data_IF_001276894716
#
_entry.id   IF_001276894716
#
_cell.length_a   1.000
_cell.length_b   1.000
_cell.length_c   1.000
_cell.angle_alpha   90.00
_cell.angle_beta   90.00
_cell.angle_gamma   90.00
#
_symmetry.space_group_name_H-M   'P 1'
#
loop_
_entity.id
_entity.type
_entity.pdbx_description
1 polymer ?
#
# COMPACT_ATOMS: atom_id res chain seq x y z
N UNK A 1 6.87 29.01 -2.26
CA UNK A 1 5.59 28.37 -1.69
C UNK A 1 4.39 27.79 -2.57
N UNK A 2 4.57 27.22 -3.96
CA UNK A 2 3.69 26.41 -4.65
C UNK A 2 3.00 25.75 -3.76
N UNK A 3 1.05 26.04 -3.52
CA UNK A 3 0.19 25.14 -2.68
C UNK A 3 0.30 24.18 -3.45
N UNK A 4 0.52 22.84 -2.95
CA UNK A 4 -0.19 21.52 -3.29
C UNK A 4 -1.10 21.63 -3.44
N UNK A 5 -2.43 21.91 -4.09
CA UNK A 5 -3.45 21.53 -3.87
C UNK A 5 -3.55 20.25 -4.48
N UNK A 6 -4.35 19.11 -3.09
CA UNK A 6 -4.75 18.05 -3.41
C UNK A 6 -5.66 17.96 -5.15
N UNK A 7 -5.28 17.16 -5.74
CA UNK A 7 -6.04 17.25 -7.14
C UNK A 7 -6.98 16.15 -6.78
N UNK A 8 -8.09 16.47 -6.36
CA UNK A 8 -9.74 15.99 -6.56
C UNK A 8 -9.50 15.46 -8.05
N UNK A 9 -9.96 13.96 -8.14
CA UNK A 9 -10.04 13.78 -9.54
C UNK A 9 -11.50 13.98 -9.98
N UNK A 10 -11.46 14.31 -11.38
CA UNK A 10 -12.10 15.25 -12.27
C UNK A 10 -13.48 14.60 -12.07
N UNK A 11 -15.46 15.17 -12.53
CA UNK A 11 -16.25 14.95 -12.26
C UNK A 11 -16.51 15.23 -13.87
N UNK A 12 -17.19 14.00 -14.75
CA UNK A 12 -18.21 14.69 -15.78
C UNK A 12 -19.76 14.82 -15.32
N UNK A 13 -20.18 15.25 -16.04
CA UNK A 13 -21.96 15.69 -15.36
C UNK A 13 -22.27 15.44 -16.82
N UNK A 14 -23.38 14.56 -16.76
CA UNK A 14 -25.17 14.81 -17.74
C UNK A 14 -25.77 15.04 -17.18
N UNK A 15 -26.62 16.10 -18.02
CA UNK A 15 -27.58 17.23 -17.92
C UNK A 15 -28.84 16.97 -18.92
N UNK A 16 -29.86 15.91 -18.48
CA UNK A 16 -30.95 15.43 -19.21
C UNK A 16 -32.26 16.58 -18.72
N UNK A 17 -32.27 17.15 -19.89
CA UNK A 17 -33.48 18.29 -19.75
C UNK A 17 -34.14 18.24 -21.12
N UNK A 18 -35.60 19.10 -20.77
CA UNK A 18 -37.01 18.89 -21.58
C UNK A 18 -36.64 19.96 -22.74
N UNK A 19 -36.53 19.19 -24.41
CA UNK A 19 -36.30 19.83 -25.21
C UNK A 19 -36.36 21.36 -25.09
N UNK A 20 -37.50 21.49 -25.00
CA UNK A 20 -38.36 23.42 -24.78
C UNK A 20 -37.49 24.38 -23.92
N UNK A 21 -36.68 23.67 -23.04
CA UNK A 21 -36.13 24.97 -22.01
C UNK A 21 -34.99 25.30 -23.35
N UNK A 22 -35.37 26.64 -22.29
CA UNK A 22 -34.46 28.09 -23.25
C UNK A 22 -32.87 27.85 -22.87
N UNK A 23 -32.13 27.99 -23.87
CA UNK A 23 -30.81 28.22 -23.81
C UNK A 23 -30.43 28.47 -22.33
N UNK A 24 -30.93 29.71 -21.53
CA UNK A 24 -30.54 30.50 -20.25
C UNK A 24 -30.73 29.35 -19.32
N UNK A 25 -31.93 28.80 -18.95
CA UNK A 25 -32.27 27.32 -18.05
C UNK A 25 -30.96 26.67 -18.46
N UNK A 26 -30.63 26.59 -19.59
CA UNK A 26 -29.54 25.12 -19.31
C UNK A 26 -28.35 25.73 -19.14
N UNK A 27 -27.90 26.85 -19.55
CA UNK A 27 -26.81 27.74 -18.80
C UNK A 27 -27.00 27.51 -17.13
N UNK A 28 -27.74 28.14 -16.30
CA UNK A 28 -28.23 28.21 -14.95
C UNK A 28 -28.12 26.90 -14.83
N UNK A 29 -28.48 25.90 -14.98
CA UNK A 29 -28.43 24.80 -15.01
C UNK A 29 -26.65 24.07 -14.51
N UNK A 30 -26.43 24.58 -15.74
CA UNK A 30 -25.11 23.52 -16.10
C UNK A 30 -24.05 24.68 -15.27
N UNK A 31 -24.42 26.04 -14.73
CA UNK A 31 -23.38 26.61 -13.77
C UNK A 31 -23.72 26.43 -12.22
N UNK A 32 -25.28 26.07 -12.12
CA UNK A 32 -25.24 25.80 -10.32
C UNK A 32 -24.80 24.67 -10.38
N UNK A 33 -24.68 23.17 -11.31
CA UNK A 33 -24.09 21.80 -11.08
C UNK A 33 -22.17 22.39 -10.77
N UNK A 34 -21.67 22.93 -11.97
CA UNK A 34 -20.37 23.58 -11.73
C UNK A 34 -20.25 24.26 -10.51
N UNK A 35 -20.70 25.38 -10.02
CA UNK A 35 -20.77 26.05 -8.48
C UNK A 35 -20.65 25.13 -7.41
N UNK A 36 -21.65 23.79 -7.44
CA UNK A 36 -21.46 22.97 -6.17
C UNK A 36 -20.28 22.24 -6.01
N UNK A 37 -20.07 21.97 -7.38
CA UNK A 37 -18.74 21.09 -7.70
C UNK A 37 -17.45 21.86 -7.07
N UNK A 38 -17.61 23.15 -7.55
CA UNK A 38 -16.27 23.71 -6.86
C UNK A 38 -16.23 23.83 -5.46
N UNK A 39 -17.63 24.85 -4.91
CA UNK A 39 -17.79 25.08 -3.53
C UNK A 39 -17.63 23.83 -2.42
N UNK A 40 -18.58 22.89 -2.61
CA UNK A 40 -18.60 21.88 -2.03
C UNK A 40 -18.25 20.72 -1.60
N UNK A 41 -17.94 20.24 -3.31
CA UNK A 41 -16.88 18.97 -3.63
C UNK A 41 -16.06 19.19 -3.93
N UNK A 42 -15.29 19.92 -3.90
CA UNK A 42 -13.84 20.91 -3.75
C UNK A 42 -13.01 20.48 -5.26
N UNK A 43 -14.07 20.68 -6.52
CA UNK A 43 -13.34 20.20 -7.73
C UNK A 43 -12.21 21.43 -8.17
N UNK A 44 -10.96 21.07 -9.32
CA UNK A 44 -10.35 21.81 -9.27
C UNK A 44 -11.88 23.17 -10.45
N UNK A 45 -11.37 24.32 -10.43
CA UNK A 45 -11.88 25.41 -11.72
C UNK A 45 -11.45 25.02 -12.98
N UNK A 46 -10.32 24.27 -12.93
CA UNK A 46 -10.33 23.88 -14.63
C UNK A 46 -11.86 22.88 -15.14
N UNK A 47 -12.31 22.22 -13.90
CA UNK A 47 -12.82 20.75 -14.62
C UNK A 47 -14.24 21.39 -14.90
N UNK A 48 -14.49 21.18 -15.72
CA UNK A 48 -15.99 21.68 -16.82
C UNK A 48 -16.32 20.66 -17.85
N UNK A 49 -16.16 19.54 -17.15
CA UNK A 49 -17.14 18.49 -18.40
C UNK A 49 -18.30 18.30 -18.27
N UNK A 50 -19.01 18.69 -19.44
CA UNK A 50 -20.99 18.62 -19.19
C UNK A 50 -21.18 17.98 -20.46
N UNK A 51 -22.13 17.40 -20.27
CA UNK A 51 -22.80 17.01 -21.93
C UNK A 51 -24.30 17.41 -21.28
N UNK A 52 -25.47 17.94 -21.91
CA UNK A 52 -26.40 18.42 -22.14
C UNK A 52 -27.20 17.77 -23.21
N UNK A 53 -28.35 16.70 -22.67
CA UNK A 53 -29.03 16.14 -23.59
C UNK A 53 -30.66 16.70 -23.74
N UNK A 54 -31.59 17.16 -24.45
CA UNK A 54 -32.61 17.54 -24.67
C UNK A 54 -33.52 16.82 -24.97
N UNK A 55 -34.80 16.03 -24.36
CA UNK A 55 -35.49 15.43 -24.58
C UNK A 55 -36.86 15.53 -24.81
N UNK A 56 -37.71 15.29 -26.08
CA UNK A 56 -39.05 15.50 -25.91
C UNK A 56 -39.78 14.97 -24.87
N UNK A 57 -40.79 15.51 -25.09
CA UNK A 57 -41.64 15.06 -23.47
C UNK A 57 -42.20 13.87 -23.29
N UNK A 58 -41.69 12.98 -24.27
CA UNK A 58 -42.25 11.64 -24.49
C UNK A 58 -40.97 10.60 -23.96
N UNK A 59 -39.32 11.36 -23.94
CA UNK A 59 -38.61 10.62 -23.52
C UNK A 59 -37.77 10.90 -22.12
N UNK A 60 -38.44 11.66 -21.34
CA UNK A 60 -38.51 11.38 -19.98
C UNK A 60 -39.65 10.69 -19.45
N UNK A 61 -39.41 9.48 -18.87
CA UNK A 61 -40.56 8.58 -18.01
C UNK A 61 -40.32 8.95 -16.95
N UNK A 62 -41.48 9.48 -16.19
CA UNK A 62 -41.42 9.21 -14.38
C UNK A 62 -43.01 8.79 -14.13
N UNK A 63 -43.09 8.29 -12.99
CA UNK A 63 -44.35 7.65 -12.59
C UNK A 63 -45.35 8.45 -12.13
N UNK A 64 -46.29 8.65 -12.82
CA UNK A 64 -47.64 9.48 -12.97
C UNK A 64 -48.38 9.28 -11.09
N UNK A 65 -47.61 8.45 -10.17
CA UNK A 65 -47.68 8.66 -8.58
C UNK A 65 -46.92 9.52 -7.92
N UNK A 66 -45.62 9.64 -8.28
CA UNK A 66 -44.51 10.37 -8.02
C UNK A 66 -43.59 8.78 -7.83
N UNK A 67 -42.18 9.42 -6.85
CA UNK A 67 -41.70 8.68 -5.92
C UNK A 67 -41.17 8.85 -5.06
N UNK A 68 -41.26 8.07 -3.71
CA UNK A 68 -40.83 8.58 -2.44
C UNK A 68 -41.37 9.77 -2.11
N UNK A 69 -42.93 9.86 -2.11
CA UNK A 69 -43.35 11.04 -2.08
C UNK A 69 -43.03 12.36 -3.11
N UNK A 70 -42.17 12.58 -3.71
CA UNK A 70 -41.81 13.43 -4.55
C UNK A 70 -42.61 13.02 -6.39
N UNK A 71 -43.46 14.56 -6.22
CA UNK A 71 -44.17 14.78 -7.85
C UNK A 71 -43.40 15.45 -8.78
N UNK A 72 -43.13 14.57 -9.66
CA UNK A 72 -42.62 15.76 -10.97
C UNK A 72 -43.37 16.07 -12.05
N UNK A 73 -42.58 17.30 -12.69
CA UNK A 73 -43.49 17.54 -13.89
C UNK A 73 -42.50 17.59 -15.01
N UNK A 74 -43.08 17.86 -16.09
CA UNK A 74 -42.72 17.82 -17.45
C UNK A 74 -40.94 18.55 -17.54
N UNK A 75 -41.09 19.76 -16.95
CA UNK A 75 -39.70 20.40 -16.59
C UNK A 75 -38.65 19.49 -15.70
N UNK A 76 -39.02 18.51 -14.98
CA UNK A 76 -37.80 17.36 -14.47
C UNK A 76 -36.56 17.80 -15.64
N UNK A 77 -35.72 17.82 -14.36
CA UNK A 77 -34.11 17.96 -14.93
C UNK A 77 -33.40 16.38 -14.03
N UNK A 78 -32.75 15.58 -14.97
CA UNK A 78 -31.70 15.04 -14.26
C UNK A 78 -30.43 15.20 -14.19
N UNK A 79 -29.33 15.06 -13.29
CA UNK A 79 -28.14 15.28 -13.46
C UNK A 79 -27.20 14.22 -12.78
N UNK A 80 -26.49 13.64 -13.46
CA UNK A 80 -25.52 12.46 -13.38
C UNK A 80 -24.45 12.61 -13.11
N UNK A 81 -23.62 13.13 -12.02
CA UNK A 81 -22.14 13.10 -11.97
C UNK A 81 -21.37 12.18 -11.28
N UNK A 82 -20.96 11.32 -12.76
CA UNK A 82 -19.39 10.75 -12.43
C UNK A 82 -17.95 10.78 -11.89
N UNK A 83 -17.87 10.81 -10.39
CA UNK A 83 -16.53 11.65 -10.00
C UNK A 83 -15.50 10.68 -9.74
N UNK A 84 -14.24 10.83 -9.00
CA UNK A 84 -13.87 10.00 -8.23
C UNK A 84 -14.41 9.63 -6.70
N UNK A 85 -14.70 8.77 -6.41
CA UNK A 85 -14.93 8.21 -4.95
C UNK A 85 -14.63 9.02 -3.66
N UNK A 86 -14.61 8.39 -2.85
CA UNK A 86 -14.36 9.09 -1.43
C UNK A 86 -14.86 10.53 -0.91
N UNK A 87 -15.86 11.15 -1.49
CA UNK A 87 -16.89 12.01 -0.81
C UNK A 87 -17.50 11.65 0.28
N UNK A 88 -17.25 12.29 1.38
CA UNK A 88 -18.16 11.70 2.80
C UNK A 88 -20.03 12.04 2.57
N UNK A 89 -20.64 10.94 3.00
CA UNK A 89 -22.02 11.45 3.02
C UNK A 89 -22.53 12.93 3.46
N UNK A 90 -21.76 13.90 4.29
CA UNK A 90 -22.22 14.90 4.81
C UNK A 90 -22.07 15.97 3.75
N UNK A 91 -20.66 15.87 2.76
CA UNK A 91 -20.68 16.23 1.64
C UNK A 91 -21.63 16.11 0.32
N UNK A 92 -22.12 14.97 0.21
CA UNK A 92 -22.73 14.38 -0.92
C UNK A 92 -24.39 15.21 -0.65
N UNK A 93 -24.75 15.37 0.59
CA UNK A 93 -25.81 15.93 1.54
C UNK A 93 -25.76 17.04 0.71
N UNK A 94 -24.85 17.84 1.31
CA UNK A 94 -24.39 19.46 0.94
C UNK A 94 -24.71 19.77 -0.29
N UNK A 95 -23.97 18.72 -1.38
CA UNK A 95 -23.86 19.23 -2.88
C UNK A 95 -25.03 18.70 -3.72
N UNK A 96 -26.03 17.71 -3.22
CA UNK A 96 -27.89 17.86 -3.57
C UNK A 96 -27.94 19.01 -2.78
N UNK A 97 -28.38 19.42 -2.05
CA UNK A 97 -28.60 20.78 -1.62
C UNK A 97 -28.68 22.20 -2.26
N UNK A 98 -27.03 21.88 -2.46
CA UNK A 98 -26.67 23.41 -3.24
C UNK A 98 -27.10 23.51 -4.46
N UNK A 99 -27.69 22.58 -5.06
CA UNK A 99 -27.70 22.42 -6.65
C UNK A 99 -29.04 22.22 -6.81
N UNK A 100 -30.24 22.00 -5.98
CA UNK A 100 -31.07 21.87 -6.42
C UNK A 100 -31.96 23.90 -5.75
N UNK A 101 -31.01 24.08 -4.70
CA UNK A 101 -31.92 25.55 -4.22
C UNK A 101 -30.79 27.13 -4.90
N UNK A 102 -30.25 26.43 -5.82
CA UNK A 102 -29.53 27.35 -7.34
C UNK A 102 -30.39 27.55 -8.19
N UNK A 103 -30.66 25.94 -9.02
CA UNK A 103 -31.72 26.16 -10.02
C UNK A 103 -33.03 26.34 -9.73
N UNK A 104 -33.43 26.18 -8.21
CA UNK A 104 -34.43 26.88 -7.98
C UNK A 104 -34.68 28.43 -7.83
N UNK A 105 -33.56 28.60 -7.45
CA UNK A 105 -33.33 30.30 -7.01
C UNK A 105 -33.48 31.16 -8.58
N UNK A 106 -32.57 30.71 -9.65
CA UNK A 106 -32.09 31.02 -10.66
C UNK A 106 -33.36 30.72 -11.63
N UNK A 107 -33.65 29.67 -12.05
CA UNK A 107 -34.22 29.16 -13.26
C UNK A 107 -35.69 28.91 -13.50
N UNK A 108 -36.34 28.68 -11.68
CA UNK A 108 -37.65 28.80 -11.26
C UNK A 108 -38.24 27.37 -11.26
N UNK A 109 -37.52 26.60 -11.41
CA UNK A 109 -37.53 24.58 -11.47
C UNK A 109 -37.76 24.15 -9.70
N UNK A 110 -38.88 23.88 -9.96
CA UNK A 110 -39.10 23.16 -8.48
C UNK A 110 -38.10 21.90 -8.04
N UNK A 111 -38.13 22.07 -6.65
CA UNK A 111 -36.79 21.34 -6.20
C UNK A 111 -37.01 19.80 -6.09
N UNK A 112 -37.86 19.60 -6.20
CA UNK A 112 -39.02 17.78 -6.54
C UNK A 112 -38.37 18.21 -8.23
N UNK A 113 -38.63 18.73 -9.09
CA UNK A 113 -38.03 18.16 -10.39
C UNK A 113 -36.64 18.43 -10.72
N UNK A 114 -35.75 18.23 -9.70
CA UNK A 114 -33.94 18.08 -9.96
C UNK A 114 -33.81 17.12 -9.19
N UNK A 115 -33.41 15.83 -10.14
CA UNK A 115 -33.05 14.70 -9.79
C UNK A 115 -31.51 14.23 -10.13
N UNK A 116 -30.79 13.71 -8.88
CA UNK A 116 -29.06 13.58 -9.33
C UNK A 116 -29.10 12.60 -9.01
N UNK A 117 -28.28 12.04 -9.70
CA UNK A 117 -27.51 10.56 -9.59
C UNK A 117 -26.09 10.67 -9.40
N UNK A 118 -25.06 10.42 -8.60
CA UNK A 118 -23.64 10.08 -8.05
C UNK A 118 -23.44 8.90 -8.61
N UNK A 119 -22.14 9.16 -9.65
CA UNK A 119 -21.68 7.72 -9.78
C UNK A 119 -20.16 7.70 -9.18
N UNK A 120 -19.32 6.62 -8.60
CA UNK A 120 -18.53 6.87 -7.97
C UNK A 120 -17.22 6.12 -8.49
N UNK A 121 -16.11 6.36 -8.86
CA UNK A 121 -15.07 5.59 -10.06
C UNK A 121 -13.57 5.73 -9.12
N UNK A 122 -12.64 4.54 -9.70
CA UNK A 122 -11.56 4.49 -9.20
C UNK A 122 -11.03 5.50 -9.69
N UNK A 123 -9.57 5.78 -9.60
CA UNK A 123 -8.68 6.65 -10.24
C UNK A 123 -8.63 6.74 -11.39
N UNK A 124 -7.99 5.29 -11.28
CA UNK A 124 -7.45 4.20 -12.32
C UNK A 124 -8.68 4.60 -13.44
N UNK A 125 -9.75 4.54 -13.14
CA UNK A 125 -10.97 4.24 -14.58
C UNK A 125 -10.97 5.67 -15.69
N UNK A 126 -10.06 6.63 -15.21
CA UNK A 126 -10.04 7.89 -15.84
C UNK A 126 -8.93 8.25 -17.35
N UNK A 127 -9.33 8.64 -18.29
CA UNK A 127 -8.37 8.57 -19.18
C UNK A 127 -9.32 10.33 -20.05
N UNK A 128 -8.64 11.13 -19.77
CA UNK A 128 -9.48 12.74 -20.86
C UNK A 128 -8.15 12.87 -22.10
N UNK A 129 -7.99 11.65 -22.85
CA UNK A 129 -7.63 11.83 -24.06
C UNK A 129 -6.14 11.12 -24.07
N UNK A 130 -5.48 11.19 -25.36
CA UNK A 130 -4.30 10.62 -25.60
C UNK A 130 -4.20 9.29 -25.52
N UNK A 131 -5.08 8.18 -25.05
CA UNK A 131 -5.24 7.12 -24.57
C UNK A 131 -4.46 6.55 -23.31
N UNK A 132 -4.34 7.63 -22.32
CA UNK A 132 -3.13 7.91 -20.99
C UNK A 132 -4.14 7.53 -19.78
N UNK A 133 -3.96 6.87 -18.65
CA UNK A 133 -4.63 6.72 -18.07
C UNK A 133 -4.20 8.11 -16.70
N UNK A 134 -4.44 9.61 -16.83
CA UNK A 134 -3.72 10.24 -16.47
C UNK A 134 -4.32 10.08 -14.57
N UNK A 135 -4.76 9.65 -14.15
CA UNK A 135 -5.26 10.00 -12.70
C UNK A 135 -4.89 8.29 -12.24
N UNK A 136 -4.45 7.25 -12.95
CA UNK A 136 -3.57 6.17 -12.45
C UNK A 136 -2.78 6.76 -11.28
N UNK A 137 -2.15 5.96 -10.67
CA UNK A 137 -1.10 5.81 -9.52
C UNK A 137 -0.36 6.04 -10.99
N UNK A 138 0.43 7.01 -11.02
CA UNK A 138 1.73 6.51 -11.87
C UNK A 138 2.58 5.79 -10.76
N UNK A 139 3.11 4.62 -11.55
CA UNK A 139 3.56 3.84 -11.18
C UNK A 139 4.86 4.29 -11.31
N UNK A 140 5.20 5.08 -10.62
CA UNK A 140 6.70 5.39 -10.07
C UNK A 140 6.94 3.41 -9.45
N UNK A 141 6.84 2.99 -10.74
CA UNK A 141 8.65 2.29 -11.00
C UNK A 141 9.74 3.53 -10.66
N UNK A 142 9.90 3.87 -9.19
CA UNK A 142 11.06 4.81 -9.24
C UNK A 142 11.66 4.80 -10.13
N UNK A 143 12.22 5.32 -11.18
CA UNK A 143 13.50 5.52 -12.38
C UNK A 143 14.66 6.09 -11.12
N UNK A 144 15.79 5.92 -10.80
CA UNK A 144 16.66 6.25 -10.56
C UNK A 144 16.37 7.74 -11.69
N UNK A 145 16.45 9.33 -10.78
CA UNK A 145 16.54 10.55 -11.74
C UNK A 145 17.65 10.37 -12.63
N UNK A 146 17.10 11.57 -13.37
CA UNK A 146 18.13 11.53 -14.52
C UNK A 146 20.10 11.34 -14.32
N UNK A 147 20.07 11.64 -12.74
CA UNK A 147 21.56 11.79 -12.00
C UNK A 147 21.85 10.35 -11.53
N UNK A 148 21.11 8.98 -11.42
CA UNK A 148 21.47 8.04 -11.38
C UNK A 148 20.99 8.18 -9.56
N UNK A 149 19.86 8.79 -9.42
CA UNK A 149 19.91 9.06 -7.80
C UNK A 149 18.18 8.22 -6.93
N UNK A 150 18.06 7.70 -6.18
CA UNK A 150 16.88 7.42 -5.62
C UNK A 150 16.09 8.66 -5.32
N UNK A 151 14.50 8.72 -5.87
CA UNK A 151 14.15 9.76 -5.50
C UNK A 151 13.41 9.16 -4.02
N UNK A 152 13.03 10.76 -3.35
CA UNK A 152 12.55 10.37 -2.06
C UNK A 152 10.66 9.95 -1.85
N UNK A 153 10.07 9.74 -1.03
CA UNK A 153 8.43 9.02 -1.39
C UNK A 153 7.75 9.79 0.29
N UNK A 154 7.86 11.03 -0.05
CA UNK A 154 7.45 11.06 1.72
C UNK A 154 6.40 10.62 2.11
N UNK A 155 6.24 10.52 3.43
CA UNK A 155 5.27 9.97 4.26
C UNK A 155 3.65 10.18 4.02
N UNK A 156 2.72 9.60 3.34
CA UNK A 156 1.51 10.29 3.09
C UNK A 156 0.31 8.65 3.32
N UNK A 157 -1.25 8.90 3.46
CA UNK A 157 -1.96 7.38 3.70
C UNK A 157 -1.91 6.93 2.18
N UNK A 158 -1.23 7.37 1.36
CA UNK A 158 -1.34 6.63 -0.08
C UNK A 158 0.46 5.60 -0.43
N UNK A 159 1.00 6.46 0.26
CA UNK A 159 2.71 5.84 0.34
C UNK A 159 2.89 4.52 0.97
N UNK A 160 2.61 2.84 0.56
CA UNK A 160 2.86 2.06 1.08
C UNK A 160 4.37 1.73 1.58
N UNK A 161 5.18 2.01 1.01
CA UNK A 161 6.55 2.42 1.12
C UNK A 161 6.79 4.20 1.26
N UNK A 162 7.66 4.18 2.29
CA UNK A 162 8.18 5.99 2.24
C UNK A 162 9.75 5.41 1.98
N UNK A 163 10.37 6.47 1.73
CA UNK A 163 11.96 6.95 1.20
C UNK A 163 12.54 8.40 1.76
N UNK A 164 13.48 8.37 2.60
CA UNK A 164 14.35 9.66 3.49
C UNK A 164 15.14 9.43 3.13
N UNK A 165 15.66 10.59 2.45
CA UNK A 165 17.04 10.51 2.09
C UNK A 165 17.74 11.40 3.10
N UNK A 166 18.77 11.18 3.57
CA UNK A 166 19.51 11.78 4.86
C UNK A 166 20.93 11.97 4.38
N UNK A 167 21.17 12.45 3.83
CA UNK A 167 22.77 12.90 2.94
C UNK A 167 22.75 11.60 1.97
N UNK A 168 24.35 10.47 2.80
CA UNK A 168 24.69 9.54 2.51
C UNK A 168 23.87 7.93 2.69
N UNK A 169 22.80 8.28 3.81
CA UNK A 169 22.15 7.84 4.07
C UNK A 169 20.57 7.57 3.61
N UNK A 170 19.77 6.28 3.61
CA UNK A 170 18.52 6.30 3.30
C UNK A 170 17.53 5.66 4.07
N UNK A 171 16.30 6.08 5.06
CA UNK A 171 15.43 5.73 5.47
C UNK A 171 13.83 5.41 4.31
N UNK A 172 14.26 3.86 4.87
CA UNK A 172 13.05 3.37 3.84
C UNK A 172 12.42 2.60 5.29
N UNK A 173 10.85 2.83 4.93
CA UNK A 173 9.59 2.40 5.79
C UNK A 173 8.35 2.04 5.25
N UNK A 174 8.23 1.04 5.98
CA UNK A 174 6.79 0.07 5.23
C UNK A 174 5.67 0.89 6.48
N UNK A 175 4.87 1.31 5.11
CA UNK A 175 3.40 2.40 5.95
C UNK A 175 2.06 1.64 5.38
N UNK A 176 1.50 0.43 6.07
CA UNK A 176 -0.09 0.51 6.24
C UNK A 176 -0.25 0.35 7.81
N UNK A 177 -0.26 0.87 8.89
CA UNK A 177 0.11 1.18 9.71
C UNK A 177 -1.69 0.89 10.43
N UNK A 178 -2.73 0.90 9.50
CA UNK A 178 -4.40 0.97 9.84
C UNK A 178 -4.20 -0.54 9.62
N UNK A 179 -4.01 -1.70 9.19
CA UNK A 179 -3.82 -3.23 9.40
C UNK A 179 -2.66 -3.80 9.72
N UNK A 180 -1.75 -3.15 10.57
CA UNK A 180 -0.76 -3.54 11.34
C UNK A 180 0.99 -3.57 10.38
N UNK A 181 0.50 -2.66 9.20
CA UNK A 181 2.10 -2.91 8.45
C UNK A 181 2.03 -3.93 7.35
N UNK A 182 0.88 -5.21 7.42
CA UNK A 182 1.19 -6.61 6.21
C UNK A 182 1.23 -6.02 5.31
N UNK A 183 2.19 -6.63 4.64
CA UNK A 183 2.41 -6.53 3.16
C UNK A 183 1.57 -7.18 2.41
N UNK A 184 1.04 -6.17 1.26
CA UNK A 184 0.19 -6.94 0.11
C UNK A 184 1.36 -6.80 -1.56
N UNK A 185 1.06 -7.59 -2.65
CA UNK A 185 2.53 -7.36 -3.08
C UNK A 185 2.32 -6.47 -4.18
N UNK A 186 1.95 -5.25 -4.05
CA UNK A 186 2.31 -3.49 -3.97
C UNK A 186 3.55 -3.25 -3.02
N UNK A 187 3.21 -3.36 -1.71
CA UNK A 187 3.91 -3.04 -0.95
C UNK A 187 4.87 -3.89 -1.01
N UNK A 188 5.12 -5.32 -1.19
CA UNK A 188 6.54 -6.05 -1.58
C UNK A 188 7.21 -5.49 -2.89
N UNK A 189 6.81 -5.41 -3.58
CA UNK A 189 7.06 -4.87 -5.60
C UNK A 189 7.95 -3.85 -4.98
N UNK A 190 7.27 -2.72 -4.67
CA UNK A 190 7.73 -1.06 -3.57
C UNK A 190 8.84 -1.62 -3.04
N UNK A 191 9.03 -2.19 -1.92
CA UNK A 191 10.17 -2.45 -0.83
C UNK A 191 11.62 -3.18 -1.75
N UNK A 192 11.21 -4.42 -3.05
CA UNK A 192 12.11 -4.79 -3.91
C UNK A 192 12.58 -3.43 -4.50
N UNK A 193 12.00 -3.01 -5.20
CA UNK A 193 12.64 -1.46 -6.00
C UNK A 193 13.49 -0.55 -5.04
N UNK A 194 12.96 -0.21 -4.09
CA UNK A 194 13.72 0.67 -3.34
C UNK A 194 15.12 0.36 -3.14
N UNK A 195 14.83 -1.10 -2.40
CA UNK A 195 16.13 -2.05 -2.09
C UNK A 195 16.96 -1.80 -3.83
N UNK A 196 16.68 -2.20 -4.93
CA UNK A 196 17.31 -2.11 -6.23
C UNK A 196 17.91 -0.83 -6.44
N UNK A 197 16.65 0.70 -6.18
CA UNK A 197 17.50 1.68 -5.97
C UNK A 197 18.60 2.40 -5.45
N UNK A 198 18.12 1.89 -3.67
CA UNK A 198 19.45 1.94 -2.96
C UNK A 198 20.41 1.51 -3.62
N UNK A 199 20.88 0.07 -3.90
CA UNK A 199 21.92 -0.72 -4.26
C UNK A 199 22.52 0.20 -5.17
N UNK A 200 21.95 0.97 -6.30
CA UNK A 200 22.07 1.35 -7.90
C UNK A 200 22.44 2.91 -7.41
N UNK A 201 22.13 3.46 -5.96
CA UNK A 201 22.70 4.91 -6.16
C UNK A 201 23.55 5.16 -5.70
N UNK A 202 24.97 5.76 -6.36
CA UNK A 202 25.97 5.66 -6.10
C UNK A 202 26.44 6.88 -4.44
N UNK A 203 25.55 7.93 -4.46
CA UNK A 203 25.28 8.56 -3.21
C UNK A 203 25.31 7.99 -2.00
N UNK A 204 24.58 6.87 -1.91
CA UNK A 204 23.74 6.10 -0.83
C UNK A 204 24.90 5.30 -0.45
N UNK A 205 25.13 5.03 1.33
CA UNK A 205 25.88 4.12 1.60
C UNK A 205 25.48 3.17 2.95
N UNK A 206 24.58 3.29 3.11
CA UNK A 206 23.91 2.51 4.32
C UNK A 206 22.00 3.28 4.23
N UNK A 207 21.71 1.75 4.55
CA UNK A 207 19.98 1.78 4.50
C UNK A 207 19.46 1.62 6.02
N UNK A 208 18.40 2.32 6.32
CA UNK A 208 17.77 1.77 7.66
C UNK A 208 16.18 1.51 7.08
N UNK A 209 16.06 -0.09 7.28
CA UNK A 209 14.57 -0.05 6.82
C UNK A 209 13.62 -0.29 8.03
N UNK A 210 12.60 0.47 8.45
CA UNK A 210 11.74 0.75 9.36
C UNK A 210 10.57 0.11 9.33
N UNK A 211 8.74 0.36 10.25
CA UNK A 211 8.00 1.15 9.92
C UNK A 211 7.42 1.50 10.45
N UNK A 212 6.15 2.26 9.50
CA UNK A 212 5.76 3.46 10.52
C UNK A 212 4.08 2.83 11.51
N UNK A 213 3.76 3.99 12.45
CA UNK A 213 2.81 3.31 13.44
C UNK A 213 3.42 2.51 14.06
N UNK A 214 2.38 1.87 14.92
CA UNK A 214 2.66 1.05 16.33
C UNK A 214 3.42 -0.33 16.16
N UNK A 215 3.50 -0.94 15.29
CA UNK A 215 4.04 -2.42 14.89
C UNK A 215 5.08 -1.96 13.50
N UNK A 216 6.38 -2.58 13.76
CA UNK A 216 6.90 -3.19 12.03
C UNK A 216 5.91 -3.61 11.15
N UNK A 217 6.01 -4.82 11.56
CA UNK A 217 4.70 -5.57 10.50
C UNK A 217 4.62 -6.75 11.04
N UNK A 218 3.10 -7.39 10.68
CA UNK A 218 2.54 -8.71 11.21
C UNK A 218 2.63 -9.88 9.65
N UNK A 219 4.10 -9.39 9.00
CA UNK A 219 3.86 -10.32 7.88
C UNK A 219 3.18 -9.85 6.82
N UNK A 220 2.75 -11.13 6.68
CA UNK A 220 1.47 -11.45 4.80
C UNK A 220 0.14 -10.57 5.41
N UNK A 221 -0.14 -9.92 3.69
CA UNK A 221 -1.73 -9.26 3.91
C UNK A 221 -2.37 -10.60 2.81
N UNK A 222 -2.90 -11.80 3.94
CA UNK A 222 -3.28 -12.69 2.95
C UNK A 222 -4.22 -13.09 2.03
N UNK A 223 -4.90 -12.12 2.23
CA UNK A 223 -6.54 -11.43 1.42
C UNK A 223 -5.76 -11.04 0.09
N UNK A 224 -5.14 -9.73 0.28
CA UNK A 224 -4.51 -9.54 -1.17
C UNK A 224 -3.77 -10.25 -1.71
N UNK A 225 -3.02 -11.46 -1.28
CA UNK A 225 -2.53 -12.17 -2.02
C UNK A 225 -3.43 -13.15 -2.72
N UNK A 226 -4.44 -13.43 -2.48
CA UNK A 226 -5.43 -14.44 -2.98
C UNK A 226 -5.34 -14.76 -4.98
N UNK A 227 -5.69 -13.24 -4.96
CA UNK A 227 -5.65 -13.17 -6.38
C UNK A 227 -4.94 -13.12 -7.44
N UNK A 228 -3.37 -13.49 -6.83
CA UNK A 228 -1.89 -13.68 -7.39
C UNK A 228 -1.88 -15.15 -7.91
N UNK A 229 -2.23 -15.34 -6.19
CA UNK A 229 -2.22 -17.21 -6.01
C UNK A 229 -2.92 -17.70 -7.01
N UNK A 230 -4.02 -17.57 -6.96
CA UNK A 230 -5.11 -18.25 -7.86
C UNK A 230 -4.52 -18.44 -9.97
N UNK A 231 -3.21 -17.26 -9.69
CA UNK A 231 -3.04 -16.81 -11.28
C UNK A 231 -2.66 -18.18 -12.08
N UNK A 232 -1.88 -19.48 -10.29
CA UNK A 232 -0.61 -19.63 -10.68
C UNK A 232 0.70 -19.31 -11.07
N UNK A 233 1.07 -18.21 -11.28
CA UNK A 233 2.30 -17.67 -11.49
C UNK A 233 3.40 -17.43 -11.01
N UNK A 234 4.44 -17.64 -10.86
CA UNK A 234 5.49 -17.37 -9.53
C UNK A 234 5.50 -15.81 -9.38
N UNK A 235 5.41 -15.55 -7.93
CA UNK A 235 6.00 -14.36 -7.45
C UNK A 235 7.62 -13.98 -8.00
N UNK A 236 7.60 -13.63 -9.47
CA UNK A 236 8.94 -13.20 -9.43
C UNK A 236 9.12 -12.25 -9.53
N UNK A 237 10.88 -11.66 -9.28
CA UNK A 237 11.09 -10.11 -9.64
C UNK A 237 11.30 -9.34 -10.64
N UNK A 238 10.91 -8.58 -11.17
CA UNK A 238 10.95 -8.09 -12.65
C UNK A 238 12.67 -7.33 -12.57
N UNK A 239 12.61 -6.95 -13.90
CA UNK A 239 13.75 -6.07 -14.02
C UNK A 239 13.68 -4.49 -13.26
N UNK A 240 14.92 -4.49 -12.48
CA UNK A 240 15.10 -3.31 -11.81
C UNK A 240 14.53 -3.65 -10.34
N UNK A 241 14.83 -4.32 -10.38
CA UNK A 241 13.96 -4.78 -8.36
C UNK A 241 14.92 -6.03 -7.82
N UNK A 242 15.48 -5.88 -6.85
CA UNK A 242 16.05 -6.91 -5.77
C UNK A 242 14.69 -7.58 -5.09
N UNK A 243 14.77 -9.10 -4.75
CA UNK A 243 14.32 -9.79 -3.74
C UNK A 243 14.69 -9.17 -2.61
N UNK A 244 13.21 -8.69 -1.77
CA UNK A 244 13.71 -7.96 -0.48
C UNK A 244 13.92 -9.53 1.12
N UNK A 245 13.95 -10.52 0.62
CA UNK A 245 14.68 -11.96 1.30
C UNK A 245 15.84 -12.30 1.14
N UNK A 246 16.51 -11.05 -0.33
CA UNK A 246 17.77 -11.51 -0.42
C UNK A 246 18.09 -13.01 -0.79
N UNK A 247 16.89 -13.89 -1.81
CA UNK A 247 17.47 -15.08 -1.65
C UNK A 247 18.28 -15.70 -3.23
N UNK A 248 18.50 -14.33 -3.91
CA UNK A 248 18.99 -15.04 -5.20
C UNK A 248 19.78 -13.59 -5.14
N UNK A 249 19.99 -12.49 -4.48
CA UNK A 249 20.87 -11.62 -4.32
C UNK A 249 21.30 -11.02 -3.53
N UNK A 250 21.82 -10.68 -2.58
CA UNK A 250 22.20 -9.65 -1.62
C UNK A 250 22.53 -7.84 -2.03
N UNK A 251 22.11 -7.26 -0.98
CA UNK A 251 22.46 -5.50 -0.91
C UNK A 251 23.82 -5.67 -0.89
N UNK A 252 24.64 -5.27 -1.66
CA UNK A 252 26.22 -4.73 -1.97
C UNK A 252 26.42 -3.63 -0.94
N UNK A 253 25.60 -2.76 -0.38
CA UNK A 253 25.53 -2.07 0.59
C UNK A 253 25.04 -2.65 1.84
N UNK A 254 25.21 -1.98 3.36
CA UNK A 254 24.66 -2.19 4.38
C UNK A 254 23.37 -1.78 4.43
N UNK A 255 22.63 -2.66 5.09
CA UNK A 255 21.29 -2.57 5.97
C UNK A 255 21.03 -2.63 7.36
N UNK A 256 20.51 -1.34 7.84
CA UNK A 256 20.05 -1.48 9.36
C UNK A 256 18.54 -1.78 9.71
N UNK A 257 17.69 -2.91 9.86
CA UNK A 257 17.03 -3.51 10.12
C UNK A 257 16.50 -2.49 11.64
N UNK A 258 15.47 -1.93 12.03
CA UNK A 258 14.90 -1.26 12.89
C UNK A 258 13.37 -1.54 13.35
N UNK A 259 13.10 -2.30 14.11
CA UNK A 259 12.21 -3.06 14.45
C UNK A 259 11.50 -2.34 15.69
N UNK A 260 10.00 -2.67 16.05
CA UNK A 260 9.08 -2.11 17.44
C UNK A 260 7.78 -3.22 17.29
N UNK A 261 7.25 -3.28 18.21
CA UNK A 261 6.12 -3.87 18.50
C UNK A 261 5.44 -5.07 17.34
N UNK A 262 4.50 -5.74 17.04
CA UNK A 262 4.58 -6.97 16.39
C UNK A 262 5.39 -6.45 15.31
N UNK A 263 6.69 -7.75 15.21
CA UNK A 263 7.96 -8.28 14.27
C UNK A 263 7.34 -9.80 13.93
N UNK A 264 6.43 -10.46 13.15
CA UNK A 264 5.90 -11.63 13.03
C UNK A 264 5.81 -11.97 11.71
N UNK A 265 6.37 -13.29 11.38
CA UNK A 265 6.43 -13.97 10.09
C UNK A 265 7.61 -13.78 9.01
N UNK A 266 6.88 -13.23 7.98
CA UNK A 266 7.28 -12.39 7.04
C UNK A 266 8.13 -11.17 7.26
N UNK A 267 7.63 -10.24 8.33
CA UNK A 267 8.46 -9.07 8.91
C UNK A 267 9.59 -9.76 9.85
N UNK A 268 9.51 -10.67 10.48
CA UNK A 268 10.70 -11.06 10.95
C UNK A 268 11.75 -11.69 9.97
N UNK A 269 11.48 -12.10 8.61
CA UNK A 269 12.40 -12.74 7.78
C UNK A 269 12.73 -11.64 7.15
N UNK A 270 12.17 -10.33 6.41
CA UNK A 270 12.91 -9.46 6.34
C UNK A 270 13.92 -8.38 7.19
N UNK A 271 13.57 -8.53 8.09
CA UNK A 271 14.61 -8.49 9.38
C UNK A 271 16.06 -9.08 9.59
N UNK A 272 15.98 -10.58 9.48
CA UNK A 272 17.05 -10.73 9.44
C UNK A 272 17.69 -11.42 8.50
N UNK A 273 17.48 -10.11 7.21
CA UNK A 273 18.13 -9.92 5.84
C UNK A 273 19.29 -9.04 6.05
N UNK A 274 19.35 -8.09 7.29
CA UNK A 274 19.61 -6.78 7.58
C UNK A 274 20.93 -7.25 8.46
N UNK A 275 22.18 -6.57 8.22
CA UNK A 275 23.19 -7.16 8.09
C UNK A 275 23.12 -6.54 9.90
N UNK A 276 22.91 -5.39 10.23
CA UNK A 276 22.66 -5.01 11.72
C UNK A 276 21.08 -4.82 12.18
N UNK A 277 20.71 -4.81 13.48
CA UNK A 277 19.52 -5.16 13.43
C UNK A 277 19.34 -4.83 14.93
N UNK A 278 18.80 -3.22 14.98
CA UNK A 278 18.35 -2.71 16.53
C UNK A 278 16.66 -3.08 16.63
N UNK A 279 16.39 -3.29 17.92
CA UNK A 279 14.98 -3.22 18.62
C UNK A 279 14.72 -2.59 19.40
N UNK A 280 13.18 -2.13 19.72
CA UNK A 280 12.55 -1.27 20.66
C UNK A 280 12.77 -2.20 21.74
N UNK A 281 12.94 -2.00 23.30
CA UNK A 281 11.97 -2.89 24.07
C UNK A 281 10.99 -3.41 24.12
N UNK A 282 10.32 -2.82 23.49
CA UNK A 282 8.19 -3.34 23.33
C UNK A 282 7.91 -4.31 21.85
N UNK A 283 9.46 -4.54 21.15
CA UNK A 283 9.75 -5.67 20.10
C UNK A 283 8.75 -6.90 20.46
N UNK A 284 8.22 -7.51 19.69
CA UNK A 284 7.27 -8.99 19.76
C UNK A 284 7.79 -9.80 18.60
N UNK A 285 8.64 -10.46 18.75
CA UNK A 285 8.87 -11.31 17.70
C UNK A 285 7.60 -12.27 17.40
N UNK A 286 7.60 -13.21 16.22
CA UNK A 286 6.84 -14.36 15.85
C UNK A 286 7.33 -14.99 14.64
N UNK A 287 7.50 -16.54 14.82
CA UNK A 287 7.26 -17.12 13.42
C UNK A 287 6.74 -18.38 13.59
N UNK A 288 5.27 -18.38 13.62
CA UNK A 288 4.34 -18.74 13.94
C UNK A 288 3.66 -19.22 12.62
N UNK A 289 4.07 -19.47 11.36
CA UNK A 289 3.37 -19.89 10.17
C UNK A 289 2.98 -21.51 10.51
N UNK A 290 4.14 -22.40 11.12
CA UNK A 290 3.60 -23.74 11.61
C UNK A 290 2.28 -23.97 12.06
N UNK A 291 1.65 -23.26 12.96
CA UNK A 291 0.98 -23.69 13.84
C UNK A 291 -0.44 -22.78 12.97
N UNK A 292 -0.65 -22.83 11.39
CA UNK A 292 -1.42 -22.19 10.54
C UNK A 292 -1.59 -23.57 9.71
N UNK A 293 -0.30 -24.23 9.44
CA UNK A 293 -0.48 -25.35 8.43
C UNK A 293 0.19 -25.01 7.41
N UNK A 294 1.64 -23.71 7.88
CA UNK A 294 2.33 -22.92 6.45
C UNK A 294 3.73 -23.35 7.21
N UNK A 295 4.94 -22.47 6.44
CA UNK A 295 6.00 -22.20 7.21
C UNK A 295 6.70 -20.81 6.45
N UNK A 296 7.74 -21.41 6.84
CA UNK A 296 8.41 -19.73 7.01
C UNK A 296 9.09 -19.93 5.42
N UNK A 297 8.80 -19.16 4.44
CA UNK A 297 9.15 -18.92 2.87
C UNK A 297 10.36 -18.22 2.36
N UNK A 298 10.28 -17.02 3.24
CA UNK A 298 11.38 -15.72 3.15
C UNK A 298 13.05 -16.49 3.45
N UNK A 299 13.18 -16.99 4.31
CA UNK A 299 14.22 -17.49 4.92
C UNK A 299 14.48 -17.91 6.32
N UNK A 300 13.56 -17.96 7.18
CA UNK A 300 13.65 -17.83 8.84
C UNK A 300 14.36 -19.23 8.67
N UNK A 301 13.87 -20.45 8.11
CA UNK A 301 14.22 -21.62 8.22
C UNK A 301 16.01 -21.89 8.24
N UNK A 302 16.62 -20.69 7.33
CA UNK A 302 18.13 -20.36 7.01
C UNK A 302 18.73 -19.65 8.11
N UNK A 303 18.09 -18.20 8.10
CA UNK A 303 18.73 -17.53 8.69
C UNK A 303 19.06 -17.41 10.02
N UNK A 304 17.83 -17.94 10.60
CA UNK A 304 17.20 -17.90 12.28
C UNK A 304 18.11 -18.77 12.58
N UNK A 305 17.83 -19.90 12.03
CA UNK A 305 19.32 -20.72 12.65
C UNK A 305 20.88 -20.34 12.50
N UNK A 306 20.95 -20.04 11.75
CA UNK A 306 22.36 -19.45 11.53
C UNK A 306 22.68 -18.29 13.00
N UNK A 307 21.99 -17.33 12.70
CA UNK A 307 21.99 -16.43 13.59
C UNK A 307 21.73 -16.66 15.25
N UNK A 308 21.13 -17.72 15.28
CA UNK A 308 20.42 -18.24 17.41
C UNK A 308 20.97 -19.84 17.11
N UNK A 309 21.33 -19.95 16.61
CA UNK A 309 21.60 -21.99 16.70
C UNK A 309 19.88 -22.61 16.53
N UNK A 310 20.73 -24.21 16.50
CA UNK A 310 19.08 -24.62 15.77
C UNK A 310 18.10 -25.06 17.18
N UNK A 311 18.78 -25.41 18.33
CA UNK A 311 17.99 -25.17 19.15
C UNK A 311 16.47 -23.71 19.29
N UNK A 312 17.21 -22.76 19.74
CA UNK A 312 16.55 -21.72 19.62
C UNK A 312 15.94 -21.35 18.63
N UNK A 313 16.21 -21.74 17.51
CA UNK A 313 15.74 -21.55 16.23
C UNK A 313 14.02 -22.39 16.11
N UNK A 314 14.17 -23.70 16.37
CA UNK A 314 13.59 -24.69 16.25
C UNK A 314 12.11 -24.19 17.52
N UNK A 315 12.74 -23.65 19.03
CA UNK A 315 11.99 -23.78 19.85
C UNK A 315 10.91 -22.51 19.49
N UNK A 316 11.12 -21.54 18.83
CA UNK A 316 10.25 -20.59 18.12
C UNK A 316 9.23 -21.15 16.71
N UNK A 317 9.81 -21.74 15.74
CA UNK A 317 9.28 -21.92 14.60
C UNK A 317 8.69 -23.06 15.06
N UNK A 318 8.64 -23.68 15.82
CA UNK A 318 8.13 -25.59 15.82
C UNK A 318 7.04 -24.67 16.76
N UNK A 319 7.14 -24.20 17.69
CA UNK A 319 6.04 -23.96 18.29
C UNK A 319 4.78 -22.84 18.54
N UNK A 320 5.27 -21.82 17.53
CA UNK A 320 4.68 -20.54 16.96
C UNK A 320 4.76 -19.69 18.54
N UNK A 321 5.43 -19.94 19.59
CA UNK A 321 5.87 -19.11 20.48
C UNK A 321 5.89 -17.60 20.00
N UNK A 322 5.65 -16.46 20.51
CA UNK A 322 6.29 -15.04 20.89
C UNK A 322 7.59 -14.87 21.64
N UNK A 323 8.67 -14.20 21.16
CA UNK A 323 9.35 -13.55 22.44
C UNK A 323 9.42 -12.25 22.24
N UNK A 324 9.98 -11.63 23.35
CA UNK A 324 10.78 -10.29 23.45
C UNK A 324 12.26 -9.99 22.84
N UNK A 325 12.15 -8.54 22.92
CA UNK A 325 13.62 -7.63 22.99
C UNK A 325 15.05 -8.68 23.56
N UNK A 326 14.22 -8.82 25.14
CA UNK A 326 15.65 -9.32 25.91
C UNK A 326 16.05 -10.62 25.38
N UNK A 327 15.18 -11.33 25.41
CA UNK A 327 15.04 -12.84 24.37
C UNK A 327 15.78 -12.96 23.00
N UNK A 328 15.64 -11.82 22.18
CA UNK A 328 15.83 -11.77 20.89
C UNK A 328 17.81 -11.24 21.05
N UNK A 329 18.09 -10.51 22.08
CA UNK A 329 19.13 -10.01 21.94
C UNK A 329 19.59 -11.30 23.18
N UNK A 330 19.65 -11.97 23.93
CA UNK A 330 20.20 -13.30 24.28
C UNK A 330 20.72 -13.89 23.51
N UNK A 331 19.95 -14.42 22.51
CA UNK A 331 20.04 -15.32 21.32
C UNK A 331 20.90 -14.59 20.42
N UNK A 332 21.38 -13.34 20.17
CA UNK A 332 22.53 -12.16 19.33
C UNK A 332 21.34 -12.35 17.86
N UNK A 333 20.31 -12.83 18.07
CA UNK A 333 19.18 -12.01 16.29
C UNK A 333 19.46 -10.34 16.45
N UNK A 334 19.07 -9.66 17.81
CA UNK A 334 19.77 -8.19 17.42
C UNK A 334 21.15 -7.97 18.36
N UNK A 335 21.51 -6.58 17.66
CA UNK A 335 22.90 -6.14 18.39
C UNK A 335 22.24 -4.92 19.30
N UNK A 336 21.17 -4.63 19.78
CA UNK A 336 21.12 -2.97 20.44
C UNK A 336 19.49 -3.20 20.99
N UNK A 337 19.19 -3.16 22.24
CA UNK A 337 17.75 -3.11 22.39
C UNK A 337 17.87 -1.24 23.01
N UNK A 338 16.96 -0.38 22.25
CA UNK A 338 16.43 0.85 22.41
C UNK A 338 15.15 0.65 23.26
N UNK A 339 15.04 1.88 24.69
CA UNK A 339 13.88 2.25 25.61
C UNK A 339 12.85 2.17 24.55
N UNK A 340 12.71 2.92 23.50
CA UNK A 340 11.49 3.15 22.81
C UNK A 340 11.43 2.68 21.41
N UNK A 341 10.58 2.34 20.28
CA UNK A 341 10.09 2.75 18.77
C UNK A 341 11.43 4.22 18.74
N UNK A 342 10.85 5.27 18.51
CA UNK A 342 11.95 6.64 18.27
C UNK A 342 13.47 6.34 18.48
N UNK A 343 13.49 5.83 19.90
CA UNK A 343 15.04 5.73 20.51
C UNK A 343 15.73 4.80 19.01
N UNK A 344 14.86 3.59 18.97
CA UNK A 344 15.30 2.39 18.32
C UNK A 344 15.83 2.90 16.74
N UNK A 345 15.03 4.05 16.51
CA UNK A 345 14.90 4.89 14.93
C UNK A 345 16.39 5.50 15.08
N UNK A 346 16.29 6.39 15.85
CA UNK A 346 17.77 7.29 16.39
C UNK A 346 18.90 6.25 16.42
N UNK A 347 18.74 5.40 17.06
CA UNK A 347 19.88 4.26 17.36
C UNK A 347 20.52 3.61 15.78
N UNK A 348 19.39 3.19 14.87
CA UNK A 348 19.78 2.84 13.50
C UNK A 348 19.85 3.81 12.94
N UNK A 349 19.93 4.83 12.38
CA UNK A 349 20.18 6.50 11.82
C UNK A 349 21.69 6.19 12.09
N UNK A 350 21.86 6.50 13.86
CA UNK A 350 23.16 6.80 14.16
C UNK A 350 24.28 5.47 13.35
N UNK A 351 24.05 4.25 14.11
CA UNK A 351 24.76 3.36 13.26
C UNK A 351 24.79 3.77 11.78
N UNK A 352 23.57 3.55 10.80
CA UNK A 352 23.88 4.08 9.42
C UNK A 352 24.69 5.14 9.02
N UNK A 353 24.95 6.19 9.97
CA UNK A 353 25.74 7.61 9.87
C UNK A 353 27.58 7.07 10.06
N UNK A 354 27.41 6.26 10.58
CA UNK A 354 28.73 5.58 11.42
C UNK A 354 29.32 5.15 9.83
N UNK A 355 28.69 4.15 9.68
CA UNK A 355 29.00 3.42 8.49
C UNK A 355 29.08 4.32 7.12
N UNK A 356 28.34 5.46 6.66
CA UNK A 356 28.73 5.93 5.52
C UNK A 356 29.58 6.99 6.07
N UNK A 357 30.47 7.09 7.06
CA UNK A 357 31.49 7.91 7.01
C UNK A 357 32.89 7.18 6.98
N UNK A 358 32.39 5.40 7.04
CA UNK A 358 33.90 4.86 6.62
C UNK A 358 33.72 4.56 5.08
N UNK A 359 35.22 4.52 4.83
CA UNK A 359 35.51 3.85 3.45
C UNK A 359 34.94 3.25 2.48
N UNK A 360 34.17 3.34 1.42
CA UNK A 360 32.51 2.65 1.17
C UNK A 360 33.38 1.37 0.18
N UNK A 361 34.55 1.45 -0.58
CA UNK A 361 35.11 -0.09 -0.70
C UNK A 361 35.84 -0.62 0.51
N UNK A 362 36.25 -0.31 1.41
CA UNK A 362 36.43 -1.30 2.45
C UNK A 362 35.10 -1.72 3.18
N UNK A 363 33.83 -1.30 3.01
CA UNK A 363 32.49 -1.88 3.29
C UNK A 363 32.23 -2.89 2.66
N UNK A 364 32.31 -2.37 1.15
CA UNK A 364 31.64 -3.34 0.17
C UNK A 364 32.15 -4.58 0.28
N UNK A 365 33.75 -4.59 -0.11
CA UNK A 365 34.85 -5.81 0.04
C UNK A 365 34.68 -6.30 1.03
N UNK A 366 34.28 -5.80 2.68
CA UNK A 366 33.44 -6.85 4.08
C UNK A 366 32.62 -7.08 3.68
N UNK A 367 31.66 -6.68 3.45
CA UNK A 367 30.44 -7.71 2.88
C UNK A 367 30.78 -8.79 2.26
N UNK A 368 31.16 -8.60 0.75
CA UNK A 368 31.52 -8.98 -0.38
C UNK A 368 32.22 -10.78 0.49
N UNK A 369 33.28 -9.98 1.16
CA UNK A 369 34.12 -11.28 1.90
C UNK A 369 33.23 -12.00 2.80
N UNK A 370 32.20 -11.84 3.69
CA UNK A 370 31.77 -12.07 4.67
C UNK A 370 30.62 -13.06 3.76
N UNK A 371 30.00 -12.90 2.90
CA UNK A 371 29.19 -13.05 2.19
C UNK A 371 29.23 -14.23 1.21
N UNK A 372 30.73 -14.57 1.10
CA UNK A 372 31.45 -15.73 0.77
C UNK A 372 31.72 -17.08 2.14
N UNK A 373 31.50 -16.33 3.00
CA UNK A 373 31.63 -17.91 4.05
C UNK A 373 30.08 -17.82 4.59
N UNK A 374 29.10 -17.80 4.14
CA UNK A 374 27.65 -18.31 4.40
C UNK A 374 26.87 -18.87 3.17
N UNK A 375 27.22 -18.12 1.87
CA UNK A 375 26.02 -17.98 0.45
C UNK A 375 26.35 -19.72 0.14
N UNK A 376 28.03 -20.20 -0.03
CA UNK A 376 27.29 -21.48 -1.16
C UNK A 376 26.30 -22.46 0.04
N UNK A 377 26.65 -22.48 1.27
CA UNK A 377 25.66 -22.99 2.28
C UNK A 377 23.93 -23.31 2.39
N UNK A 378 23.90 -21.94 1.96
CA UNK A 378 22.37 -21.12 1.90
C UNK A 378 21.89 -21.21 0.85
N UNK A 379 22.93 -21.03 -0.60
CA UNK A 379 22.41 -21.12 -1.44
C UNK A 379 21.23 -22.35 -1.91
N UNK A 380 21.80 -23.23 -2.12
CA UNK A 380 21.29 -24.77 -1.72
C UNK A 380 19.58 -24.61 -1.22
N UNK A 381 19.55 -24.25 -0.06
CA UNK A 381 18.81 -23.95 0.82
C UNK A 381 17.75 -23.46 0.24
N UNK A 382 18.22 -22.05 -0.11
CA UNK A 382 17.17 -20.76 -0.85
C UNK A 382 16.40 -22.23 -2.00
N UNK A 383 16.92 -22.54 -2.48
CA UNK A 383 16.79 -23.18 -3.79
C UNK A 383 15.31 -24.03 -4.00
N UNK A 384 15.62 -24.56 -2.49
CA UNK A 384 14.57 -25.47 -2.29
C UNK A 384 13.21 -24.70 -1.64
N UNK A 385 13.30 -23.54 -1.34
CA UNK A 385 12.18 -22.88 -0.36
C UNK A 385 10.54 -22.71 -1.32
N UNK A 386 11.06 -22.83 -2.53
CA UNK A 386 9.60 -22.02 -3.58
C UNK A 386 8.83 -24.10 -3.66
N UNK A 387 9.71 -24.72 -3.80
CA UNK A 387 9.22 -26.57 -4.41
C UNK A 387 8.63 -26.70 -2.84
N UNK A 388 9.31 -26.54 -1.45
CA UNK A 388 9.07 -27.03 0.01
C UNK A 388 7.57 -25.57 0.30
N UNK A 389 7.43 -24.83 -0.45
CA UNK A 389 6.57 -23.80 -0.29
C UNK A 389 4.85 -24.15 -1.27
N UNK A 390 5.16 -24.16 -2.23
CA UNK A 390 4.49 -24.96 -3.62
C UNK A 390 3.96 -26.31 -2.80
N UNK A 391 4.51 -26.80 -2.08
CA UNK A 391 4.06 -28.67 -1.99
C UNK A 391 3.06 -28.06 -0.51
N UNK A 392 3.18 -27.53 0.29
CA UNK A 392 1.99 -27.23 1.18
C UNK A 392 0.63 -26.31 0.92
N UNK A 393 0.69 -26.14 0.08
CA UNK A 393 -0.18 -25.25 -0.86
C UNK A 393 -1.56 -25.98 -1.08
N UNK A 394 -0.91 -27.17 -1.39
CA UNK A 394 -1.95 -28.48 -1.37
C UNK A 394 -2.46 -29.19 -0.73
N UNK A 395 -1.90 -28.97 0.72
CA UNK A 395 -2.31 -29.98 1.44
C UNK A 395 -3.45 -29.99 2.50
N UNK A 396 -3.83 -30.84 2.50
CA UNK A 396 -5.20 -30.73 3.56
C UNK A 396 -5.15 -29.85 4.95
N UNK A 397 -3.96 -29.83 5.57
CA UNK A 397 -3.90 -29.11 6.73
C UNK A 397 -3.17 -27.57 6.27
N UNK A 398 -3.10 -27.31 5.23
CA UNK A 398 -3.13 -25.62 4.63
C UNK A 398 -4.30 -25.43 4.46
N UNK A 399 -5.23 -26.16 3.82
CA UNK A 399 -6.68 -25.77 3.83
C UNK A 399 -7.40 -25.81 4.69
N UNK A 400 -7.49 -26.81 5.91
CA UNK A 400 -7.66 -26.43 7.46
C UNK A 400 -7.23 -25.24 7.93
N UNK A 401 -6.08 -25.07 8.18
CA UNK A 401 -5.23 -23.98 8.43
C UNK A 401 -6.47 -22.65 8.35
N UNK A 402 -6.55 -22.64 7.07
CA UNK A 402 -7.15 -21.30 6.03
C UNK A 402 -8.76 -21.21 7.07
N UNK A 403 -9.24 -22.29 6.47
CA UNK A 403 -11.00 -23.03 7.15
C UNK A 403 -10.85 -22.29 9.04
N UNK A 404 -10.18 -22.89 9.55
CA UNK A 404 -9.96 -22.58 10.72
C UNK A 404 -9.66 -21.15 11.35
N UNK A 405 -9.16 -20.26 10.66
CA UNK A 405 -8.41 -19.14 10.82
C UNK A 405 -10.09 -18.63 10.25
N UNK A 406 -10.48 -18.69 9.27
CA UNK A 406 -11.49 -17.92 8.88
C UNK A 406 -12.96 -18.15 9.80
N UNK A 407 -13.42 -19.20 10.25
CA UNK A 407 -14.03 -19.46 11.25
C UNK A 407 -13.62 -19.00 12.71
N UNK A 408 -12.59 -18.99 13.03
CA UNK A 408 -12.02 -18.82 14.52
C UNK A 408 -12.19 -19.70 15.79
N UNK A 409 -11.77 -21.00 15.05
CA UNK A 409 -11.37 -22.36 15.75
C UNK A 409 -10.09 -22.69 15.47
N UNK A 410 -9.79 -23.43 16.66
CA UNK A 410 -8.57 -24.42 16.63
C UNK A 410 -8.56 -25.16 15.25
N UNK A 411 -7.84 -24.89 14.49
CA UNK A 411 -7.13 -26.13 13.35
C UNK A 411 -7.07 -27.66 13.71
N UNK A 412 -7.80 -28.90 13.20
CA UNK A 412 -7.66 -29.99 13.67
C UNK A 412 -6.31 -30.87 12.57
N UNK A 413 -5.16 -30.64 12.35
CA UNK A 413 -4.50 -31.30 11.26
C UNK A 413 -4.24 -33.12 11.40
N UNK A 414 -4.19 -33.70 10.32
CA UNK A 414 -3.89 -34.97 10.10
C UNK A 414 -2.32 -35.12 9.29
N UNK A 415 -1.73 -34.27 8.83
CA UNK A 415 -0.28 -34.38 8.13
C UNK A 415 -0.17 -35.22 6.92
N UNK A 416 -1.98 -34.51 5.69
CA UNK A 416 -1.84 -35.03 4.43
C UNK A 416 -2.04 -33.89 3.80
#
# INVERSE_FOLDING_TARGET
MVNERTETAVPVVRIDINKDAPAERVRVVSQAVYAAMIEIANVPISDKFQVVTRHSADEIIYPDEGYLGIQYSPDLIIIQVTWVGGRTTDVKKQFYQRIADEIHAKAGIRKEDVWINLVDDGREDWSFGKGEMQYAPKTAVPSLNDKGRMADIPLSPQAKITVERRGEIVLIGVNRPQIYNRFDPDAFFRLAKAYYDFDNDPSLRAAVFFGHGENFSRGIDVDAFVPLAKTGKPFAMKEGMLDPFARSQQLSKPLIAVVHGDTWNMAHELHLVADIRVASADVRFGQDENTHGRFPGGGATIRFLRETGWGNAMRYMLTGDHWGAEEAYRMGVIQEIAPNPAKALEAGIGLARKIAASGPLGIKTTLESAHLSIDESEAAAFGKLNEQFGGLFRTEDFIEGRKAEAEGRQPVYRGK
#
